data_IF_138656942975
#
_entry.id   IF_138656942975
#
_cell.length_a   1.000
_cell.length_b   1.000
_cell.length_c   1.000
_cell.angle_alpha   90.00
_cell.angle_beta   90.00
_cell.angle_gamma   90.00
#
_symmetry.space_group_name_H-M   'P 1'
#
loop_
_entity.id
_entity.type
_entity.pdbx_description
1 polymer ?
#
# COMPACT_ATOMS: atom_id res chain seq x y z
N UNK A 1 2.26 12.92 12.96
CA UNK A 1 3.68 13.59 12.45
C UNK A 1 4.20 13.61 11.15
N UNK A 2 4.34 12.69 10.70
CA UNK A 2 4.73 12.36 9.19
C UNK A 2 3.90 13.33 7.93
N UNK A 3 2.68 12.75 8.12
CA UNK A 3 1.52 13.07 7.24
C UNK A 3 1.76 14.56 7.30
N UNK A 4 1.75 15.27 8.45
CA UNK A 4 1.62 16.65 8.73
C UNK A 4 2.71 17.47 8.27
N UNK A 5 4.02 16.66 8.27
CA UNK A 5 5.17 17.54 7.72
C UNK A 5 5.05 17.85 6.08
N UNK A 6 4.34 16.04 5.58
CA UNK A 6 4.60 16.30 4.19
C UNK A 6 3.24 17.49 3.33
N UNK A 7 2.32 17.04 3.90
CA UNK A 7 0.74 17.79 3.73
C UNK A 7 1.19 19.46 3.70
N UNK A 8 1.90 19.63 4.75
CA UNK A 8 2.56 21.44 4.86
C UNK A 8 3.19 21.46 3.59
N UNK A 9 4.10 20.62 3.41
CA UNK A 9 5.50 21.17 2.43
C UNK A 9 4.89 21.55 1.17
N UNK A 10 3.26 20.28 0.46
CA UNK A 10 3.37 20.48 -0.52
C UNK A 10 1.95 21.47 -0.43
N UNK A 11 1.45 22.26 0.63
CA UNK A 11 0.55 23.47 0.43
C UNK A 11 -0.08 23.52 -0.70
N UNK A 12 -1.10 23.65 -1.20
CA UNK A 12 -2.01 23.53 -2.47
C UNK A 12 -1.88 22.63 -3.48
N UNK A 13 -0.98 21.57 -3.75
CA UNK A 13 -0.87 20.47 -4.07
C UNK A 13 -1.63 18.95 -3.59
N UNK A 14 -1.79 18.92 -4.56
CA UNK A 14 -2.09 16.81 -4.32
C UNK A 14 -0.95 16.34 -4.05
N UNK A 15 -1.15 15.82 -2.74
CA UNK A 15 -0.20 14.29 -1.85
C UNK A 15 -0.98 12.77 -2.16
N UNK A 16 -0.41 12.61 -3.11
CA UNK A 16 -1.13 10.44 -2.95
C UNK A 16 -0.12 9.56 -1.85
N UNK A 17 -1.35 9.01 -0.92
CA UNK A 17 -0.15 8.71 0.29
C UNK A 17 -0.92 7.22 0.11
N UNK A 18 -0.20 5.81 -0.30
CA UNK A 18 -0.11 4.66 -0.58
C UNK A 18 -0.29 3.90 0.55
N UNK A 19 -1.73 3.49 1.27
CA UNK A 19 -1.89 2.46 2.31
C UNK A 19 -0.77 1.57 2.65
N UNK A 20 -0.60 0.58 3.78
CA UNK A 20 0.25 0.06 4.14
C UNK A 20 0.44 -1.09 3.23
N UNK A 21 1.42 -1.41 2.36
CA UNK A 21 1.77 -2.14 0.99
C UNK A 21 2.63 -3.40 1.84
N UNK A 22 3.70 -3.64 2.48
CA UNK A 22 4.62 -4.54 3.11
C UNK A 22 3.34 -5.20 4.24
N UNK A 23 3.66 -7.35 4.07
CA UNK A 23 3.30 -7.88 4.83
C UNK A 23 3.48 -7.72 6.79
N UNK A 24 2.51 -7.79 7.41
CA UNK A 24 2.83 -7.15 8.99
C UNK A 24 4.13 -8.34 9.66
N UNK A 25 4.82 -9.07 8.70
CA UNK A 25 6.02 -9.95 9.28
C UNK A 25 7.22 -8.71 8.93
N UNK A 26 7.04 -7.76 8.40
CA UNK A 26 8.11 -6.85 8.11
C UNK A 26 8.16 -5.64 9.22
N UNK A 27 7.31 -5.71 9.82
CA UNK A 27 7.13 -5.14 10.92
C UNK A 27 7.39 -5.29 12.36
N UNK A 28 7.63 -6.78 12.46
CA UNK A 28 8.25 -7.64 13.71
C UNK A 28 9.32 -7.61 13.80
N UNK A 29 10.05 -7.69 14.87
CA UNK A 29 11.44 -8.09 15.36
C UNK A 29 11.56 -9.44 14.75
N UNK A 30 12.67 -9.64 14.26
CA UNK A 30 13.06 -11.25 14.13
C UNK A 30 14.03 -11.43 14.79
N UNK A 31 14.20 -10.92 15.59
CA UNK A 31 15.82 -11.27 16.40
C UNK A 31 15.20 -11.48 17.87
N UNK A 32 16.33 -12.45 18.93
CA UNK A 32 15.46 -12.94 19.88
C UNK A 32 15.35 -11.02 20.82
N UNK A 33 16.45 -10.52 20.56
CA UNK A 33 16.25 -9.40 21.95
C UNK A 33 15.09 -8.55 21.48
N UNK A 34 15.18 -8.11 20.39
CA UNK A 34 13.71 -7.64 19.80
C UNK A 34 12.15 -7.82 20.09
N UNK A 35 12.52 -9.27 20.24
CA UNK A 35 11.32 -10.01 20.49
C UNK A 35 10.96 -9.64 22.03
N UNK A 36 12.19 -9.73 23.10
CA UNK A 36 11.99 -9.62 24.50
C UNK A 36 11.78 -8.39 24.36
N UNK A 37 12.20 -7.32 23.93
CA UNK A 37 11.70 -5.75 23.80
C UNK A 37 10.35 -5.44 24.23
N UNK A 38 9.89 -6.24 22.61
CA UNK A 38 8.41 -6.05 22.62
C UNK A 38 7.44 -6.52 23.23
N UNK A 39 8.00 -7.98 23.70
CA UNK A 39 7.22 -8.70 25.36
C UNK A 39 7.16 -7.61 26.60
N UNK A 40 8.06 -6.75 26.68
CA UNK A 40 8.57 -6.71 28.03
C UNK A 40 7.61 -4.97 27.99
N UNK A 41 7.65 -4.69 26.68
CA UNK A 41 6.81 -3.20 26.47
C UNK A 41 5.09 -3.35 26.09
N UNK A 42 4.72 -4.27 25.53
CA UNK A 42 3.71 -4.97 25.80
C UNK A 42 3.09 -5.75 26.59
N UNK A 43 3.69 -5.95 27.53
CA UNK A 43 3.32 -6.84 29.11
C UNK A 43 2.98 -8.18 28.86
N UNK A 44 3.50 -8.46 27.79
CA UNK A 44 3.16 -10.53 27.44
C UNK A 44 4.82 -10.83 27.32
N UNK A 45 3.71 -12.36 27.39
CA UNK A 45 5.33 -13.37 27.93
C UNK A 45 6.11 -13.22 26.19
N UNK A 46 7.76 -13.49 26.08
CA UNK A 46 8.11 -13.42 24.64
C UNK A 46 7.63 -14.81 23.75
N UNK A 47 7.70 -16.24 24.65
CA UNK A 47 6.99 -17.23 24.00
C UNK A 47 5.83 -16.37 22.84
N UNK A 48 4.66 -15.36 23.72
CA UNK A 48 3.86 -15.28 22.67
C UNK A 48 4.02 -14.81 21.51
N UNK A 49 4.74 -13.71 21.55
CA UNK A 49 5.64 -13.00 20.52
C UNK A 49 5.97 -13.56 19.32
N UNK A 50 7.41 -14.99 20.03
CA UNK A 50 7.10 -16.12 18.57
C UNK A 50 6.63 -16.74 18.49
N UNK A 51 5.52 -17.11 19.24
CA UNK A 51 4.58 -17.76 18.40
C UNK A 51 3.53 -16.90 17.16
N UNK A 52 3.05 -15.50 17.39
CA UNK A 52 3.35 -14.50 16.42
C UNK A 52 3.88 -14.31 15.40
N UNK A 53 4.75 -13.86 15.75
CA UNK A 53 5.96 -13.68 14.80
C UNK A 53 6.02 -14.76 13.89
N UNK A 54 6.23 -16.17 14.07
CA UNK A 54 6.39 -17.67 13.39
C UNK A 54 4.99 -17.43 12.51
N UNK A 55 3.89 -16.91 12.97
CA UNK A 55 2.17 -17.43 12.19
C UNK A 55 2.59 -15.97 11.27
N UNK A 56 3.56 -15.10 10.74
CA UNK A 56 2.95 -14.37 10.33
C UNK A 56 4.50 -14.36 9.40
N UNK A 57 5.07 -15.62 9.42
CA UNK A 57 5.85 -15.52 8.83
C UNK A 57 5.36 -16.48 6.99
N UNK A 58 5.39 -15.97 5.94
CA UNK A 58 5.12 -16.20 4.82
C UNK A 58 6.22 -16.93 3.86
N UNK A 59 6.05 -17.70 2.53
CA UNK A 59 6.19 -19.00 1.97
C UNK A 59 6.75 -17.63 0.79
N UNK A 60 5.79 -16.60 0.42
CA UNK A 60 6.17 -15.83 -0.38
C UNK A 60 4.97 -14.65 -0.36
N UNK A 61 5.67 -14.21 0.20
CA UNK A 61 5.51 -12.31 0.99
C UNK A 61 4.42 -11.49 -0.08
N UNK A 62 5.41 -11.67 -1.53
CA UNK A 62 5.19 -10.86 -2.51
C UNK A 62 4.00 -10.78 -2.76
N UNK A 63 3.18 -12.28 -2.79
CA UNK A 63 1.88 -12.58 -3.24
C UNK A 63 0.97 -13.06 -1.85
N UNK A 64 1.21 -12.96 -0.50
CA UNK A 64 0.91 -13.25 0.46
C UNK A 64 -0.43 -12.03 0.91
N UNK A 65 -0.42 -11.99 2.22
CA UNK A 65 -0.93 -11.38 3.31
C UNK A 65 -0.55 -10.01 3.27
N UNK A 66 -0.85 -9.05 2.62
CA UNK A 66 -0.57 -7.85 2.16
C UNK A 66 -0.99 -6.91 1.26
N UNK A 67 -0.70 -5.66 1.27
CA UNK A 67 -1.72 -4.44 0.64
C UNK A 67 -3.39 -4.33 1.40
N UNK A 68 -4.41 -4.43 0.48
CA UNK A 68 -5.68 -4.39 0.49
C UNK A 68 -5.93 -5.70 0.92
N UNK A 69 -5.29 -6.74 0.96
CA UNK A 69 -5.78 -8.53 1.27
C UNK A 69 -5.03 -8.24 2.87
N UNK A 70 -4.67 -7.41 3.88
CA UNK A 70 -4.16 -6.75 4.97
C UNK A 70 -5.15 -5.99 5.53
N UNK A 71 -5.55 -5.20 4.51
CA UNK A 71 -6.59 -3.85 4.75
C UNK A 71 -7.98 -4.79 5.18
N UNK A 72 -8.35 -5.32 4.26
CA UNK A 72 -9.77 -6.24 4.20
C UNK A 72 -9.74 -7.43 5.67
N UNK A 73 -8.92 -8.14 6.05
CA UNK A 73 -9.03 -8.80 7.18
C UNK A 73 -9.08 -8.53 8.08
N UNK A 74 -7.84 -7.32 8.47
CA UNK A 74 -7.95 -6.13 9.56
C UNK A 74 -7.97 -4.93 9.39
N UNK A 75 -9.45 -4.40 9.40
CA UNK A 75 -9.95 -3.15 8.65
C UNK A 75 -9.04 -2.04 9.80
N UNK A 76 -9.07 -2.14 10.98
CA UNK A 76 -8.64 -1.11 11.63
C UNK A 76 -7.33 -0.84 11.36
N UNK A 77 -6.72 -1.56 10.19
CA UNK A 77 -5.29 -0.76 10.16
C UNK A 77 -5.43 0.29 9.00
N UNK A 78 -6.34 0.20 8.15
CA UNK A 78 -6.86 1.13 6.86
C UNK A 78 -7.47 2.24 8.17
N UNK A 79 -8.76 2.20 8.89
CA UNK A 79 -8.90 3.28 9.89
C UNK A 79 -7.62 4.14 10.84
N UNK A 80 -6.91 3.18 11.06
CA UNK A 80 -5.99 4.17 12.05
C UNK A 80 -5.08 4.75 10.68
N UNK A 81 -4.91 4.36 9.62
CA UNK A 81 -3.86 5.23 8.72
C UNK A 81 -4.97 6.16 7.82
N UNK A 82 -6.14 6.20 7.78
CA UNK A 82 -7.07 7.40 7.45
C UNK A 82 -7.49 8.04 7.99
N UNK A 83 -7.36 8.11 9.54
CA UNK A 83 -7.74 8.98 10.62
C UNK A 83 -5.73 9.67 11.21
N UNK A 84 -4.79 8.90 10.80
CA UNK A 84 -3.36 9.82 10.79
C UNK A 84 -3.25 10.76 9.74
N UNK A 85 -4.13 10.43 8.45
CA UNK A 85 -4.01 10.80 6.84
C UNK A 85 -4.79 12.27 7.08
N UNK A 86 -5.82 11.95 7.56
CA UNK A 86 -7.01 13.02 7.41
C UNK A 86 -7.13 14.14 8.61
N UNK A 87 -6.62 13.60 9.89
CA UNK A 87 -6.34 14.41 10.96
C UNK A 87 -5.38 15.22 10.93
N UNK A 88 -3.90 14.90 10.09
CA UNK A 88 -2.98 16.04 9.64
C UNK A 88 -3.87 16.70 9.04
N UNK A 89 -4.62 16.74 7.67
CA UNK A 89 -4.89 17.60 6.83
C UNK A 89 -5.78 18.98 7.61
N UNK A 90 -6.93 18.01 8.45
CA UNK A 90 -7.56 18.93 9.25
C UNK A 90 -6.76 20.34 9.90
N UNK A 91 -5.80 19.29 10.62
CA UNK A 91 -5.18 20.04 11.48
C UNK A 91 -4.30 21.52 10.48
N UNK A 92 -3.92 21.00 10.05
CA UNK A 92 -3.11 21.74 8.30
C UNK A 92 -4.36 23.26 8.09
N UNK A 93 -5.66 22.81 7.87
CA UNK A 93 -6.31 23.46 7.38
C UNK A 93 -7.17 24.59 8.71
N UNK A 94 -6.76 24.36 10.00
CA UNK A 94 -7.18 24.44 11.17
C UNK A 94 -6.13 25.51 10.93
N UNK A 95 -5.25 25.68 10.79
CA UNK A 95 -3.73 26.42 10.71
C UNK A 95 -3.68 27.53 9.73
N UNK A 96 -4.88 27.38 8.22
CA UNK A 96 -4.77 27.93 7.25
C UNK A 96 -4.40 27.71 5.94
N UNK A 97 -3.47 26.31 5.94
CA UNK A 97 -2.91 25.52 4.64
C UNK A 97 -4.17 25.02 4.12
N UNK A 98 -3.82 24.61 2.58
CA UNK A 98 -4.86 24.02 2.08
C UNK A 98 -4.22 22.71 1.58
N UNK A 99 -4.27 21.84 2.26
CA UNK A 99 -4.15 20.28 2.09
C UNK A 99 -4.98 19.28 1.10
N UNK A 100 -4.39 18.61 0.74
CA UNK A 100 -4.82 17.53 -0.95
C UNK A 100 -4.62 16.46 -0.51
N UNK A 101 -5.02 15.81 0.28
CA UNK A 101 -4.80 14.65 0.35
C UNK A 101 -5.35 14.00 -0.44
N UNK A 102 -4.54 12.63 -1.14
CA UNK A 102 -4.74 11.52 -2.17
C UNK A 102 -4.60 10.04 -1.75
N UNK A 103 -6.38 9.17 -1.12
CA UNK A 103 -5.31 7.88 -0.55
C UNK A 103 -5.94 6.74 -1.28
N UNK A 104 -4.56 5.84 -1.76
CA UNK A 104 -4.42 5.44 -2.31
C UNK A 104 -4.32 3.70 -2.24
N UNK A 105 -5.14 2.89 -2.36
CA UNK A 105 -5.42 1.41 -1.94
C UNK A 105 -4.24 0.44 -2.99
N UNK A 106 -3.06 -0.33 -2.33
CA UNK A 106 -2.33 -0.95 -2.95
C UNK A 106 -3.21 -2.13 -3.33
N UNK A 107 -2.35 -3.10 -4.50
CA UNK A 107 -2.41 -4.22 -4.77
C UNK A 107 -4.14 -4.90 -5.14
N UNK A 108 -5.21 -4.22 -5.05
CA UNK A 108 -6.42 -4.53 -6.11
C UNK A 108 -6.31 -5.70 -7.01
N UNK A 109 -6.92 -6.61 -7.00
CA UNK A 109 -6.81 -7.34 -8.22
C UNK A 109 -8.78 -7.54 -8.53
N UNK A 110 -9.63 -7.07 -7.57
CA UNK A 110 -10.67 -7.12 -7.88
C UNK A 110 -11.51 -5.89 -8.11
N UNK A 111 -12.78 -5.54 -8.09
CA UNK A 111 -13.39 -4.25 -7.61
C UNK A 111 -13.84 -4.23 -6.36
N UNK A 112 -14.32 -5.35 -5.92
CA UNK A 112 -14.78 -5.50 -4.04
C UNK A 112 -14.10 -5.49 -3.33
N UNK A 113 -12.44 -5.39 -3.45
CA UNK A 113 -11.65 -5.60 -2.62
C UNK A 113 -11.15 -3.68 -3.11
N UNK A 114 -11.44 -2.97 -3.51
CA UNK A 114 -11.34 -1.51 -3.57
C UNK A 114 -12.85 -1.22 -2.58
N UNK A 115 -13.95 -1.86 -3.10
CA UNK A 115 -15.29 -1.05 -2.49
C UNK A 115 -15.14 -1.05 -0.57
N UNK A 116 -14.72 -2.57 -0.60
CA UNK A 116 -14.65 -2.62 1.31
C UNK A 116 -13.65 -1.29 1.72
N UNK A 117 -12.43 -1.41 1.34
CA UNK A 117 -11.60 -0.78 1.40
C UNK A 117 -11.94 0.75 1.10
N UNK A 118 -12.57 1.42 0.24
CA UNK A 118 -13.27 2.71 0.49
C UNK A 118 -14.12 3.09 1.01
N UNK A 119 -14.99 1.71 1.63
CA UNK A 119 -16.32 2.09 2.42
C UNK A 119 -15.45 2.75 3.95
N UNK A 120 -14.54 1.57 4.46
CA UNK A 120 -13.72 1.55 5.54
C UNK A 120 -13.51 3.46 5.42
N UNK A 121 -12.58 3.54 4.75
CA UNK A 121 -11.84 5.04 4.74
C UNK A 121 -12.62 6.00 4.36
N UNK A 122 -13.84 6.07 3.68
CA UNK A 122 -15.22 7.37 3.67
C UNK A 122 -15.79 6.97 4.86
N UNK A 123 -16.38 6.13 5.56
CA UNK A 123 -16.64 5.96 7.28
C UNK A 123 -16.04 6.47 8.11
N UNK A 124 -14.51 6.17 8.41
CA UNK A 124 -13.60 6.81 9.17
C UNK A 124 -13.58 8.30 9.37
N UNK A 125 -13.53 8.69 7.33
CA UNK A 125 -13.36 10.16 7.26
C UNK A 125 -14.57 10.76 7.49
N UNK A 126 -16.08 10.19 7.30
CA UNK A 126 -17.05 10.86 7.99
C UNK A 126 -16.86 11.18 9.43
N UNK A 127 -16.73 10.19 10.07
CA UNK A 127 -16.92 10.21 11.44
C UNK A 127 -15.69 10.87 12.44
N UNK A 128 -14.59 11.47 11.45
CA UNK A 128 -13.62 12.25 12.04
C UNK A 128 -14.09 13.53 11.93
N UNK A 129 -14.61 14.05 10.16
CA UNK A 129 -15.18 15.18 10.31
C UNK A 129 -16.60 15.57 11.05
N UNK A 130 -17.05 14.87 11.76
CA UNK A 130 -18.32 14.83 12.34
C UNK A 130 -17.75 15.60 13.77
N UNK A 131 -16.55 14.83 14.20
CA UNK A 131 -15.98 15.21 15.02
C UNK A 131 -15.37 16.43 15.63
N UNK A 132 -14.49 16.55 14.40
CA UNK A 132 -13.88 17.97 14.04
C UNK A 132 -14.16 18.85 13.80
N UNK A 133 -15.97 19.06 13.41
CA UNK A 133 -16.51 20.07 12.86
C UNK A 133 -15.77 20.78 11.29
N UNK A 134 -14.67 20.09 10.55
CA UNK A 134 -14.27 20.37 9.22
C UNK A 134 -14.14 19.51 8.17
N UNK A 135 -14.53 19.67 7.02
CA UNK A 135 -14.39 18.60 6.08
C UNK A 135 -13.24 19.23 4.82
N UNK A 136 -12.70 17.94 4.91
CA UNK A 136 -11.44 18.25 4.06
C UNK A 136 -11.89 17.65 2.76
N UNK A 137 -11.53 18.11 1.30
CA UNK A 137 -11.64 17.46 0.64
C UNK A 137 -10.52 16.50 0.04
N UNK A 138 -10.85 15.17 -0.33
CA UNK A 138 -9.86 13.89 -0.63
C UNK A 138 -10.04 13.35 -2.17
N UNK A 139 -9.27 12.26 -2.34
CA UNK A 139 -9.96 11.14 -3.46
C UNK A 139 -9.31 9.81 -2.65
N UNK A 140 -10.02 8.91 -3.00
CA UNK A 140 -9.75 7.44 -2.94
C UNK A 140 -9.37 6.76 -4.50
N UNK A 141 -8.05 6.30 -4.49
CA UNK A 141 -8.07 5.92 -5.76
C UNK A 141 -7.45 4.43 -5.02
N UNK A 142 -7.03 3.62 -6.53
CA UNK A 142 -5.62 2.64 -6.54
C UNK A 142 -4.98 2.39 -7.47
N UNK A 143 -3.85 1.40 -6.96
CA UNK A 143 -2.66 1.33 -8.01
C UNK A 143 -2.87 0.15 -8.62
N UNK A 144 -2.95 0.50 -10.09
CA UNK A 144 -3.24 -1.14 -10.79
C UNK A 144 -1.58 -1.67 -11.47
N UNK A 145 -1.40 -2.74 -10.45
CA UNK A 145 -0.06 -3.39 -10.42
C UNK A 145 -0.54 -4.65 -10.62
N UNK A 146 -1.59 -5.52 -10.65
CA UNK A 146 -1.98 -6.64 -10.64
C UNK A 146 -2.28 -6.91 -11.77
N UNK A 147 -2.05 -7.91 -12.37
CA UNK A 147 -2.83 -8.15 -14.39
C UNK A 147 -4.33 -8.34 -14.28
N UNK A 148 -4.62 -9.05 -13.24
CA UNK A 148 -6.28 -9.05 -13.38
C UNK A 148 -6.88 -7.74 -13.64
N UNK A 149 -6.09 -6.78 -12.43
CA UNK A 149 -6.76 -5.03 -12.44
C UNK A 149 -6.88 -4.42 -13.43
N UNK A 150 -5.58 -4.91 -14.29
CA UNK A 150 -4.86 -4.18 -15.58
C UNK A 150 -6.60 -4.66 -16.52
N UNK A 151 -6.33 -5.95 -16.45
CA UNK A 151 -7.49 -6.12 -17.43
C UNK A 151 -8.63 -6.11 -17.07
N UNK A 152 -9.25 -5.77 -15.72
CA UNK A 152 -10.60 -5.37 -15.60
C UNK A 152 -10.67 -3.72 -15.23
N UNK A 153 -9.61 -2.88 -15.70
CA UNK A 153 -9.57 -1.90 -15.16
C UNK A 153 -10.68 -0.94 -15.16
N UNK A 154 -11.79 -1.15 -16.35
CA UNK A 154 -13.07 -0.59 -16.94
C UNK A 154 -14.08 -0.71 -15.60
N UNK A 155 -14.05 -2.16 -14.95
CA UNK A 155 -14.58 -2.01 -13.60
C UNK A 155 -14.51 -1.37 -12.52
N UNK A 156 -13.13 -1.22 -12.25
CA UNK A 156 -12.62 -0.36 -11.26
C UNK A 156 -12.75 1.31 -11.41
N UNK A 157 -12.74 1.51 -12.69
CA UNK A 157 -12.55 2.79 -12.67
C UNK A 157 -14.03 3.61 -13.05
N UNK A 158 -15.03 3.05 -12.38
CA UNK A 158 -16.47 3.33 -11.82
C UNK A 158 -16.79 3.31 -10.69
N UNK A 159 -15.31 2.99 -9.95
CA UNK A 159 -15.35 2.84 -8.33
C UNK A 159 -14.19 4.62 -7.84
N UNK A 160 -13.19 4.19 -8.70
CA UNK A 160 -11.80 4.66 -8.23
C UNK A 160 -11.44 5.87 -8.65
N UNK A 161 -11.11 7.29 -8.30
CA UNK A 161 -11.39 8.80 -8.04
C UNK A 161 -10.16 8.39 -9.17
N UNK A 162 -9.20 7.87 -9.25
CA UNK A 162 -7.91 7.62 -10.01
C UNK A 162 -7.11 6.63 -10.16
N UNK A 163 -6.52 6.15 -10.72
CA UNK A 163 -4.85 5.59 -10.81
C UNK A 163 -3.80 5.95 -10.48
N UNK A 164 -3.17 4.63 -9.92
CA UNK A 164 -1.62 4.56 -10.16
C UNK A 164 -1.46 3.72 -10.72
N UNK A 165 -0.12 3.69 -11.34
CA UNK A 165 0.80 2.49 -12.23
C UNK A 165 2.19 1.93 -11.23
N UNK A 166 1.82 0.59 -11.03
CA UNK A 166 2.86 -0.25 -10.41
C UNK A 166 3.69 -0.97 -11.15
N UNK A 167 4.38 -0.72 -12.25
CA UNK A 167 5.58 -1.40 -13.00
C UNK A 167 6.20 -2.22 -12.52
N UNK A 168 6.67 -2.24 -11.51
CA UNK A 168 7.33 -3.44 -10.67
C UNK A 168 6.56 -4.60 -10.79
N UNK A 169 5.35 -4.85 -9.80
CA UNK A 169 4.57 -5.76 -9.89
C UNK A 169 3.87 -6.32 -11.23
N UNK A 170 3.89 -5.02 -12.16
CA UNK A 170 2.88 -6.08 -13.06
C UNK A 170 3.94 -6.11 -14.07
N UNK A 171 5.17 -5.65 -13.86
CA UNK A 171 6.68 -6.58 -14.86
C UNK A 171 6.82 -8.10 -14.42
N UNK A 172 6.79 -8.24 -12.76
CA UNK A 172 7.08 -9.04 -12.22
C UNK A 172 5.95 -10.32 -12.41
N UNK A 173 4.60 -9.91 -12.01
CA UNK A 173 3.55 -10.72 -12.71
C UNK A 173 3.51 -11.42 -13.98
N UNK A 174 3.67 -10.34 -14.75
CA UNK A 174 3.44 -10.27 -16.58
C UNK A 174 4.60 -10.83 -16.88
N UNK A 175 5.48 -11.26 -16.38
CA UNK A 175 7.00 -12.26 -16.97
C UNK A 175 7.04 -13.55 -16.34
N UNK A 176 6.19 -13.35 -14.85
CA UNK A 176 6.64 -14.36 -13.84
C UNK A 176 8.16 -14.21 -13.68
N UNK A 177 8.60 -13.26 -13.50
CA UNK A 177 10.14 -12.83 -12.85
C UNK A 177 10.02 -12.40 -11.52
N UNK A 178 10.89 -12.60 -11.07
CA UNK A 178 11.53 -11.70 -9.51
C UNK A 178 12.21 -10.91 -9.87
N UNK A 179 12.03 -9.51 -9.32
CA UNK A 179 12.92 -8.59 -9.66
C UNK A 179 14.25 -8.98 -8.46
N UNK A 180 13.92 -9.48 -7.51
CA UNK A 180 14.95 -9.98 -6.58
C UNK A 180 16.25 -10.55 -6.78
N UNK A 181 15.83 -12.19 -7.84
CA UNK A 181 16.29 -13.03 -8.09
C UNK A 181 16.77 -12.89 -10.17
N UNK A 182 16.27 -12.02 -11.01
CA UNK A 182 16.14 -12.19 -12.03
C UNK A 182 17.79 -12.02 -12.49
N UNK A 183 18.92 -11.33 -11.66
CA UNK A 183 20.25 -11.30 -11.65
C UNK A 183 20.82 -12.61 -11.89
N UNK A 184 20.08 -13.70 -11.90
CA UNK A 184 20.77 -15.34 -11.79
C UNK A 184 20.48 -15.58 -13.09
N UNK A 185 19.71 -15.26 -14.40
CA UNK A 185 19.13 -15.65 -15.75
C UNK A 185 19.53 -14.68 -16.28
N UNK A 186 19.30 -13.01 -16.38
CA UNK A 186 18.96 -11.81 -17.31
C UNK A 186 20.30 -11.86 -18.19
N UNK A 187 21.54 -11.77 -17.87
CA UNK A 187 22.55 -11.49 -17.94
C UNK A 187 22.91 -12.44 -19.42
N UNK A 188 22.58 -13.59 -19.36
CA UNK A 188 22.49 -14.73 -20.03
C UNK A 188 21.02 -14.70 -20.88
N UNK A 189 20.06 -13.97 -21.28
CA UNK A 189 18.91 -13.70 -21.68
C UNK A 189 19.13 -12.44 -22.51
N UNK A 190 19.93 -11.00 -22.25
CA UNK A 190 20.47 -10.06 -22.75
C UNK A 190 21.68 -11.01 -23.87
N UNK A 191 22.54 -11.62 -23.67
CA UNK A 191 23.44 -12.02 -24.49
C UNK A 191 22.73 -13.03 -26.03
N UNK A 192 22.08 -13.56 -25.51
CA UNK A 192 21.50 -14.35 -25.92
C UNK A 192 20.08 -13.98 -27.04
N UNK A 193 20.07 -12.31 -27.02
CA UNK A 193 19.14 -11.93 -27.33
C UNK A 193 17.77 -11.98 -27.09
N UNK A 194 17.49 -12.76 -25.98
CA UNK A 194 15.89 -13.76 -25.67
C UNK A 194 15.40 -12.27 -25.35
N UNK A 195 15.82 -11.24 -24.46
CA UNK A 195 15.35 -10.17 -23.76
C UNK A 195 16.19 -8.72 -24.42
N UNK A 196 15.76 -8.11 -25.28
CA UNK A 196 16.25 -7.18 -25.74
C UNK A 196 16.90 -5.90 -24.54
N UNK A 197 15.86 -6.01 -23.59
CA UNK A 197 17.18 -5.09 -22.38
C UNK A 197 16.01 -5.35 -21.33
N UNK A 198 16.34 -4.79 -19.75
CA UNK A 198 16.12 -5.35 -18.77
C UNK A 198 14.67 -4.66 -18.97
N UNK A 199 13.49 -5.78 -18.24
CA UNK A 199 12.15 -5.49 -18.40
C UNK A 199 12.00 -4.77 -16.99
N UNK A 200 12.52 -4.79 -15.94
CA UNK A 200 12.28 -3.86 -14.98
C UNK A 200 13.17 -1.98 -15.18
N UNK A 201 13.98 -2.06 -16.00
CA UNK A 201 14.55 -0.70 -16.17
C UNK A 201 14.17 -0.18 -17.38
N UNK A 202 13.28 -0.52 -18.17
CA UNK A 202 12.68 -0.08 -19.54
C UNK A 202 11.26 -0.80 -19.71
N UNK A 203 10.22 -0.06 -19.53
CA UNK A 203 8.87 -0.64 -19.47
C UNK A 203 8.57 -1.10 -20.96
N UNK A 204 8.60 -2.75 -20.48
CA UNK A 204 7.85 -3.43 -22.00
C UNK A 204 6.70 -2.89 -21.88
N UNK A 205 6.24 -2.10 -23.41
CA UNK A 205 5.09 -1.47 -24.10
C UNK A 205 4.30 -2.44 -24.70
N UNK A 206 4.63 -3.83 -25.06
CA UNK A 206 4.07 -4.95 -25.62
C UNK A 206 3.03 -5.68 -24.87
N UNK A 207 3.92 -6.38 -23.39
CA UNK A 207 3.30 -7.11 -22.76
C UNK A 207 2.54 -6.34 -21.44
N UNK A 208 3.53 -5.58 -20.86
CA UNK A 208 3.10 -4.83 -19.61
C UNK A 208 2.26 -3.49 -20.03
N UNK A 209 2.78 -2.69 -20.90
CA UNK A 209 2.36 -1.53 -21.86
C UNK A 209 0.97 -1.43 -22.45
#
# INVERSE_FOLDING_TARGET
KDFYGILKAMDGHPVNIRLLDPPLHEFVPHDLAGQQTMADEMGVSVQKIQQRVNSLSEANPMLGHRGCRLGNTYPEITEMQTRAILGAAIQLKKEGFDPRPEIMVPLIGIVNEFDLQEKVIRDTAKELFEQEGIEIPFKVGTMIEIPRAALTADYIAKKAEYFSFGTNDLTQMTFGYSRDDIASFLPVYLEKKILNVDPFQVLDQNGVG
#
